data_IF_202591732886
#
_entry.id   IF_202591732886
#
_cell.length_a   1.000
_cell.length_b   1.000
_cell.length_c   1.000
_cell.angle_alpha   90.00
_cell.angle_beta   90.00
_cell.angle_gamma   90.00
#
_symmetry.space_group_name_H-M   'P 1'
#
loop_
_entity.id
_entity.type
_entity.pdbx_description
1 polymer ?
#
# COMPACT_ATOMS: atom_id res chain seq x y z
N UNK A 1 -0.42 -26.51 7.05
CA UNK A 1 0.35 -25.37 7.61
C UNK A 1 -0.96 -24.37 8.00
N UNK A 2 -0.57 -23.62 9.02
CA UNK A 2 -1.47 -23.02 9.45
C UNK A 2 -1.26 -21.50 9.59
N UNK A 3 -1.47 -20.67 8.67
CA UNK A 3 -1.16 -18.87 8.57
C UNK A 3 -1.29 -18.77 10.11
N UNK A 4 -0.22 -18.26 10.76
CA UNK A 4 -0.76 -17.47 12.03
C UNK A 4 -1.39 -15.96 11.55
N UNK A 5 -2.79 -16.51 11.49
CA UNK A 5 -3.39 -14.71 10.70
C UNK A 5 -3.58 -13.94 12.08
N UNK A 6 -2.35 -13.24 11.82
CA UNK A 6 -2.46 -11.88 12.82
C UNK A 6 -3.16 -10.47 12.29
N UNK A 7 -4.23 -10.98 11.36
CA UNK A 7 -5.51 -10.13 11.26
C UNK A 7 -6.49 -9.88 12.53
N UNK A 8 -7.13 -8.31 12.75
CA UNK A 8 -8.11 -8.60 13.37
C UNK A 8 -9.21 -8.47 12.68
N UNK A 9 -10.19 -9.02 13.33
CA UNK A 9 -11.54 -8.44 12.55
C UNK A 9 -12.17 -7.02 12.59
N UNK A 10 -12.38 -5.91 11.86
CA UNK A 10 -12.56 -5.38 11.42
C UNK A 10 -14.01 -4.92 10.80
N UNK A 11 -14.26 -5.45 9.87
CA UNK A 11 -15.42 -5.87 9.65
C UNK A 11 -16.44 -7.13 10.34
N UNK A 12 -17.16 -6.67 11.33
CA UNK A 12 -17.86 -7.57 12.14
C UNK A 12 -19.48 -7.83 11.36
N UNK A 13 -19.31 -6.96 10.47
CA UNK A 13 -21.10 -7.33 9.70
C UNK A 13 -21.15 -8.33 9.09
N UNK A 14 -19.59 -8.93 8.51
CA UNK A 14 -19.67 -10.62 7.24
C UNK A 14 -18.67 -11.01 7.93
N UNK A 15 -17.75 -10.91 8.85
CA UNK A 15 -17.07 -11.63 9.54
C UNK A 15 -15.82 -11.67 8.78
N UNK A 16 -15.46 -11.25 8.39
CA UNK A 16 -14.25 -11.22 7.00
C UNK A 16 -12.92 -10.45 7.83
N UNK A 17 -12.15 -11.14 7.99
CA UNK A 17 -10.98 -10.36 7.84
C UNK A 17 -10.25 -9.46 7.06
N UNK A 18 -9.63 -7.85 8.00
CA UNK A 18 -9.71 -6.94 6.60
C UNK A 18 -8.15 -7.35 6.20
N UNK A 19 -7.39 -7.09 5.16
CA UNK A 19 -6.74 -7.67 4.51
C UNK A 19 -5.64 -6.08 5.14
N UNK A 20 -4.29 -6.76 5.29
CA UNK A 20 -3.27 -5.75 6.07
C UNK A 20 -2.48 -5.97 4.29
N UNK A 21 -2.00 -4.45 4.29
CA UNK A 21 -1.14 -4.40 3.30
C UNK A 21 -0.22 -3.19 2.99
N UNK A 22 0.66 -3.55 2.52
CA UNK A 22 2.21 -2.99 3.00
C UNK A 22 2.58 -2.26 1.47
N UNK A 23 2.29 -0.85 1.35
CA UNK A 23 2.81 -0.48 -0.37
C UNK A 23 4.05 0.11 0.04
N UNK A 24 5.42 0.18 -1.03
CA UNK A 24 6.48 0.12 -1.38
C UNK A 24 6.85 1.04 -2.50
N UNK A 25 7.67 2.12 -1.95
CA UNK A 25 8.04 2.80 -3.11
C UNK A 25 9.13 3.11 -2.77
N UNK A 26 10.13 3.98 -3.55
CA UNK A 26 11.70 4.91 -3.11
C UNK A 26 12.19 5.41 -2.06
N UNK A 27 10.91 6.55 -1.97
CA UNK A 27 11.08 7.56 -0.98
C UNK A 27 10.24 7.60 0.03
N UNK A 28 8.99 7.10 -0.26
CA UNK A 28 7.69 6.91 0.41
C UNK A 28 7.19 8.16 0.38
N UNK A 29 6.61 9.01 -0.73
CA UNK A 29 6.79 10.46 -0.98
C UNK A 29 5.67 10.63 -1.68
N UNK A 30 5.29 9.59 -2.62
CA UNK A 30 4.04 9.92 -3.84
C UNK A 30 3.38 8.59 -3.87
N UNK A 31 3.83 7.66 -4.77
CA UNK A 31 3.05 6.51 -5.52
C UNK A 31 2.42 5.38 -4.27
N UNK A 32 3.34 5.19 -2.94
CA UNK A 32 3.13 4.70 -1.89
C UNK A 32 2.12 5.32 -0.98
N UNK A 33 2.12 6.68 -0.91
CA UNK A 33 1.52 7.26 -0.26
C UNK A 33 -0.10 7.16 -0.36
N UNK A 34 -0.08 7.56 -1.99
CA UNK A 34 -1.56 7.84 -2.83
C UNK A 34 -2.50 6.26 -2.61
N UNK A 35 -1.40 4.84 -2.98
CA UNK A 35 -1.49 3.69 -2.64
C UNK A 35 -2.44 3.59 -0.80
N UNK A 36 -1.82 3.83 0.08
CA UNK A 36 -2.03 4.08 1.56
C UNK A 36 -3.46 4.35 1.35
N UNK A 37 -3.56 5.49 1.02
CA UNK A 37 -4.68 6.29 0.96
C UNK A 37 -6.20 5.87 0.49
N UNK A 38 -5.78 5.40 -0.72
CA UNK A 38 -6.69 4.22 -1.58
C UNK A 38 -7.05 3.24 -0.49
N UNK A 39 -6.26 2.58 0.27
CA UNK A 39 -6.16 1.22 0.61
C UNK A 39 -7.19 1.66 2.39
N UNK A 40 -6.98 2.91 2.49
CA UNK A 40 -7.42 2.97 3.87
C UNK A 40 -9.34 3.21 4.00
N UNK A 41 -9.56 4.19 2.13
CA UNK A 41 -10.79 4.48 2.26
C UNK A 41 -11.59 3.25 1.56
N UNK A 42 -10.80 2.23 0.99
CA UNK A 42 -11.63 1.18 0.69
C UNK A 42 -11.51 -0.27 2.00
N UNK A 43 -11.15 0.36 2.95
CA UNK A 43 -11.25 -0.63 4.07
C UNK A 43 -10.02 -1.85 4.21
N UNK A 44 -9.41 -1.62 3.57
CA UNK A 44 -7.88 -1.99 3.77
C UNK A 44 -6.88 -1.53 5.33
N UNK A 45 -6.15 -2.19 6.45
CA UNK A 45 -5.14 -2.19 6.74
C UNK A 45 -4.20 -1.86 5.84
N UNK A 46 -4.37 -0.44 5.74
CA UNK A 46 -3.12 -0.12 5.03
C UNK A 46 -2.11 1.30 5.09
N UNK A 47 -0.69 0.65 5.16
CA UNK A 47 0.40 1.29 5.53
C UNK A 47 1.29 1.27 4.13
N UNK A 48 2.27 1.91 4.31
CA UNK A 48 3.05 2.94 3.30
C UNK A 48 4.79 2.67 3.58
N UNK A 49 5.77 2.33 3.23
CA UNK A 49 7.19 2.14 3.36
C UNK A 49 7.69 2.70 2.02
N UNK A 50 9.62 3.10 2.18
CA UNK A 50 10.44 3.48 1.19
C UNK A 50 11.45 2.73 1.33
N UNK A 51 12.13 2.56 0.18
CA UNK A 51 12.89 1.73 0.73
C UNK A 51 14.34 2.90 1.54
N UNK A 52 14.15 3.72 1.24
CA UNK A 52 14.47 5.45 1.89
C UNK A 52 13.87 6.45 2.57
N UNK A 53 13.94 7.04 4.00
CA UNK A 53 12.75 7.79 4.06
C UNK A 53 13.48 9.02 2.88
N UNK A 54 12.05 9.95 3.13
CA UNK A 54 11.88 10.85 2.18
C UNK A 54 11.24 12.17 2.86
N UNK A 55 11.05 13.36 2.38
CA UNK A 55 11.35 14.71 3.42
C UNK A 55 9.72 14.56 3.39
N UNK A 56 8.97 13.94 3.56
CA UNK A 56 7.32 13.90 4.03
C UNK A 56 6.51 13.71 2.55
N UNK A 57 5.13 14.00 2.53
CA UNK A 57 4.22 13.81 1.39
C UNK A 57 4.14 14.64 0.81
N UNK A 58 4.68 13.86 -0.86
CA UNK A 58 4.88 15.19 -1.90
C UNK A 58 3.06 15.73 -2.02
N UNK A 59 3.69 17.37 -2.39
CA UNK A 59 2.30 18.04 -2.21
C UNK A 59 1.46 18.15 -3.11
N UNK A 60 2.04 17.88 -4.49
CA UNK A 60 1.10 17.54 -5.35
C UNK A 60 0.58 15.88 -5.10
N UNK A 61 1.21 15.00 -4.54
CA UNK A 61 0.47 14.15 -4.64
C UNK A 61 -1.16 14.40 -3.13
N UNK A 62 -0.46 14.79 -2.22
CA UNK A 62 -2.01 15.45 -1.22
C UNK A 62 -3.06 16.14 -2.27
N UNK A 63 -2.64 17.06 -3.17
CA UNK A 63 -3.66 17.74 -3.97
C UNK A 63 -4.73 16.95 -4.56
N UNK A 64 -3.95 16.09 -5.98
CA UNK A 64 -4.74 15.28 -6.59
C UNK A 64 -5.37 14.30 -5.49
N UNK A 65 -5.14 13.75 -3.99
CA UNK A 65 -6.11 13.06 -3.47
C UNK A 65 -7.01 13.68 -3.07
N UNK A 66 -6.95 15.24 -2.65
CA UNK A 66 -8.02 15.75 -1.81
C UNK A 66 -8.81 16.34 -3.72
N UNK A 67 -8.50 15.90 -4.20
CA UNK A 67 -10.00 16.64 -5.84
C UNK A 67 -10.60 15.25 -6.00
N UNK A 68 -9.84 13.75 -5.16
CA UNK A 68 -11.14 12.62 -4.96
C UNK A 68 -11.44 12.44 -3.51
N UNK A 69 -11.42 13.52 -2.88
CA UNK A 69 -11.88 13.37 -1.49
C UNK A 69 -10.95 12.89 -0.66
N UNK A 70 -10.03 12.19 -0.71
CA UNK A 70 -9.07 11.95 0.29
C UNK A 70 -7.77 12.53 0.92
N UNK A 71 -7.67 12.89 2.04
CA UNK A 71 -7.03 13.72 2.40
C UNK A 71 -5.55 13.00 3.23
N UNK A 72 -4.59 12.83 2.19
CA UNK A 72 -3.17 12.23 3.19
C UNK A 72 -2.11 13.31 3.62
N UNK A 73 -2.62 14.18 3.72
CA UNK A 73 -1.42 15.32 4.23
C UNK A 73 -1.28 14.93 5.39
N UNK A 74 -1.91 14.10 6.60
CA UNK A 74 -1.28 13.52 7.94
C UNK A 74 -0.59 12.89 7.53
N UNK A 75 -0.08 12.19 6.32
CA UNK A 75 0.73 10.76 6.37
C UNK A 75 1.77 11.38 6.34
N UNK A 76 2.82 10.31 6.77
CA UNK A 76 4.40 10.20 6.82
C UNK A 76 4.99 9.81 6.54
N UNK A 77 6.72 9.94 5.21
CA UNK A 77 7.11 9.34 5.39
C UNK A 77 8.06 8.30 5.97
N UNK A 78 8.05 6.86 5.53
CA UNK A 78 8.98 6.39 6.52
C UNK A 78 9.44 5.11 5.65
N UNK A 79 10.57 4.67 6.53
CA UNK A 79 11.19 3.44 5.22
C UNK A 79 10.66 2.05 6.17
N UNK A 80 10.72 0.99 5.76
CA UNK A 80 10.89 -0.48 5.52
C UNK A 80 11.28 -0.56 7.04
N UNK A 81 10.23 -1.11 7.54
CA UNK A 81 10.80 -1.79 9.02
C UNK A 81 10.52 -3.51 8.34
N UNK A 82 11.68 -4.12 8.27
CA UNK A 82 12.25 -5.84 8.22
C UNK A 82 11.37 -6.67 9.35
N UNK A 83 11.28 -6.11 10.35
CA UNK A 83 11.19 -6.83 11.54
C UNK A 83 9.50 -6.96 11.69
N UNK A 84 8.92 -6.22 10.96
CA UNK A 84 7.67 -5.97 10.86
C UNK A 84 6.69 -6.62 9.59
N UNK A 85 8.06 -6.47 8.53
CA UNK A 85 7.19 -7.48 7.35
C UNK A 85 6.20 -8.29 7.43
N UNK A 86 6.26 -9.48 8.23
CA UNK A 86 5.57 -10.41 8.72
C UNK A 86 4.12 -10.45 8.94
N UNK A 87 3.92 -9.21 9.33
CA UNK A 87 2.76 -8.84 10.22
C UNK A 87 1.35 -8.22 8.81
N UNK A 88 2.21 -8.13 7.32
CA UNK A 88 1.57 -7.87 6.77
C UNK A 88 0.83 -9.42 6.02
N UNK A 89 -0.57 -9.02 5.34
CA UNK A 89 -0.89 -10.31 4.43
C UNK A 89 -0.29 -9.74 3.35
N UNK A 90 -0.41 -8.43 2.64
CA UNK A 90 0.81 -8.72 1.22
C UNK A 90 1.28 -7.10 1.37
N UNK A 91 2.59 -7.50 -0.06
CA UNK A 91 3.25 -6.35 0.44
C UNK A 91 3.89 -6.08 -1.03
N UNK A 92 3.52 -5.11 -1.80
CA UNK A 92 2.93 -4.25 -3.08
C UNK A 92 4.38 -3.01 -3.44
N UNK A 93 5.10 -3.69 -4.17
CA UNK A 93 6.22 -2.69 -4.67
C UNK A 93 5.64 -1.90 -5.43
N UNK A 94 5.75 -0.73 -5.73
CA UNK A 94 5.70 0.19 -6.67
C UNK A 94 6.72 0.68 -7.52
N UNK A 95 7.76 0.18 -7.27
CA UNK A 95 8.90 1.11 -7.85
C UNK A 95 10.05 -0.07 -8.76
N UNK A 96 11.25 0.25 -8.92
CA UNK A 96 11.66 -0.57 -9.19
C UNK A 96 12.99 -1.97 -8.41
N UNK A 97 12.34 -1.54 -7.33
CA UNK A 97 13.17 -2.57 -5.99
C UNK A 97 11.80 -3.85 -6.20
N UNK A 98 12.14 -4.78 -6.50
CA UNK A 98 11.75 -5.89 -6.04
C UNK A 98 11.22 -6.29 -4.87
N UNK A 99 9.85 -6.87 -4.48
CA UNK A 99 10.06 -7.21 -3.19
C UNK A 99 10.77 -8.85 -3.02
N UNK A 100 11.10 -9.12 -3.61
CA UNK A 100 12.16 -10.43 -3.63
C UNK A 100 13.88 -9.91 -3.22
N UNK A 101 13.89 -8.33 -3.01
CA UNK A 101 14.88 -8.10 -2.88
C UNK A 101 15.07 -7.46 -1.29
N UNK A 102 14.11 -7.30 -0.44
CA UNK A 102 13.94 -7.45 0.79
C UNK A 102 13.01 -8.06 1.45
N UNK A 103 11.67 -8.52 0.67
CA UNK A 103 10.97 -9.96 1.84
C UNK A 103 12.17 -10.81 1.67
N UNK A 104 12.07 -11.66 3.53
CA UNK A 104 12.58 -12.70 3.30
C UNK A 104 12.16 -13.89 3.26
N UNK A 105 12.81 -15.03 2.58
CA UNK A 105 12.04 -16.58 2.06
C UNK A 105 10.99 -16.52 2.86
N UNK A 106 11.28 -16.71 4.49
CA UNK A 106 10.23 -16.71 5.19
C UNK A 106 8.80 -16.28 4.91
N UNK A 107 8.42 -15.04 4.20
CA UNK A 107 7.42 -14.41 4.34
C UNK A 107 6.54 -15.65 3.37
N UNK A 108 5.46 -15.36 4.03
CA UNK A 108 4.47 -16.22 3.81
C UNK A 108 3.19 -15.33 2.83
N UNK A 109 3.26 -14.08 2.74
CA UNK A 109 2.10 -13.23 1.85
C UNK A 109 2.33 -13.50 0.71
N UNK A 110 1.07 -12.56 0.14
CA UNK A 110 1.54 -12.27 -1.16
C UNK A 110 2.25 -11.08 -1.19
N UNK A 111 3.19 -11.39 -2.61
CA UNK A 111 3.82 -10.02 -2.94
C UNK A 111 3.46 -9.73 -4.66
N UNK A 112 3.81 -8.39 -4.72
CA UNK A 112 3.53 -8.18 -5.96
C UNK A 112 4.42 -7.35 -6.42
N UNK A 113 4.48 -6.55 -7.50
CA UNK A 113 5.41 -5.40 -7.92
C UNK A 113 4.64 -4.92 -9.14
N UNK A 114 4.06 -3.95 -9.20
CA UNK A 114 3.04 -3.23 -9.88
C UNK A 114 4.06 -2.07 -10.26
N UNK A 115 4.14 -2.28 -11.65
CA UNK A 115 4.89 -0.76 -12.84
C UNK A 115 4.11 0.27 -13.05
N UNK A 116 4.50 1.15 -11.96
CA UNK A 116 3.63 2.68 -12.24
C UNK A 116 4.83 3.51 -12.15
N UNK A 117 4.66 4.64 -12.90
CA UNK A 117 5.34 5.39 -13.37
C UNK A 117 5.69 6.49 -11.66
N UNK A 118 6.47 7.07 -11.86
CA UNK A 118 7.06 8.07 -10.54
C UNK A 118 6.58 9.26 -11.27
N UNK A 119 5.69 9.67 -10.64
CA UNK A 119 5.15 11.09 -11.06
C UNK A 119 6.13 12.12 -10.58
N UNK A 120 6.95 12.10 -9.47
CA UNK A 120 7.59 13.26 -8.92
C UNK A 120 8.23 13.89 -9.84
N UNK A 121 7.88 15.95 -9.72
CA UNK A 121 8.90 16.51 -10.41
C UNK A 121 7.91 16.70 -11.72
N UNK A 122 7.10 15.84 -12.20
CA UNK A 122 6.03 16.43 -13.70
C UNK A 122 4.83 16.63 -13.17
N UNK A 123 4.29 17.33 -14.34
CA UNK A 123 2.75 18.15 -14.19
C UNK A 123 1.62 17.21 -13.60
N UNK A 124 0.65 18.10 -12.60
CA UNK A 124 -0.37 17.63 -12.40
C UNK A 124 -1.33 16.49 -13.02
N UNK A 125 -1.12 16.21 -14.68
CA UNK A 125 -1.67 15.92 -14.91
C UNK A 125 -0.95 14.18 -15.20
N UNK A 126 -0.11 14.15 -14.69
CA UNK A 126 0.91 13.30 -14.45
C UNK A 126 0.46 12.33 -13.11
N UNK A 127 0.51 13.36 -12.30
CA UNK A 127 -0.09 12.89 -10.74
C UNK A 127 -1.38 12.29 -11.09
N UNK A 128 -2.36 12.82 -11.70
CA UNK A 128 -3.79 12.48 -12.13
C UNK A 128 -3.74 11.51 -12.68
N UNK A 129 -2.80 10.93 -13.40
CA UNK A 129 -2.92 9.51 -14.15
C UNK A 129 -2.59 8.31 -13.76
N UNK A 130 -0.97 8.57 -12.53
CA UNK A 130 -0.86 8.11 -11.51
C UNK A 130 -1.82 7.14 -10.54
N UNK A 131 -2.19 8.51 -9.82
CA UNK A 131 -3.44 8.25 -8.95
C UNK A 131 -4.58 7.62 -9.23
N UNK A 132 -5.15 7.66 -10.68
CA UNK A 132 -6.16 7.00 -11.14
C UNK A 132 -5.62 5.28 -11.50
N UNK A 133 -4.46 5.04 -11.81
CA UNK A 133 -3.88 4.03 -12.03
C UNK A 133 -3.71 3.17 -10.53
N UNK A 134 -3.27 3.76 -9.81
CA UNK A 134 -3.22 3.29 -8.46
C UNK A 134 -4.62 2.95 -7.63
N UNK A 135 -5.82 3.74 -7.65
CA UNK A 135 -6.78 3.48 -7.55
C UNK A 135 -7.57 2.32 -8.18
N UNK A 136 -7.26 1.75 -9.55
CA UNK A 136 -7.52 0.65 -10.18
C UNK A 136 -7.02 -0.40 -9.45
N UNK A 137 -5.83 -0.49 -9.08
CA UNK A 137 -5.34 -1.37 -8.84
C UNK A 137 -5.37 -1.67 -7.41
N UNK A 138 -5.51 -1.03 -6.74
CA UNK A 138 -5.89 -1.20 -4.90
C UNK A 138 -7.39 -1.57 -5.03
N UNK A 139 -8.44 -1.04 -5.60
CA UNK A 139 -9.50 -1.37 -6.04
C UNK A 139 -9.53 -3.05 -6.07
N UNK A 140 -9.16 -3.69 -7.06
CA UNK A 140 -8.35 -4.68 -6.95
C UNK A 140 -8.14 -5.59 -5.98
N UNK A 141 -7.42 -5.24 -5.45
CA UNK A 141 -7.04 -5.33 -4.32
C UNK A 141 -7.54 -6.03 -3.10
N UNK A 142 -8.34 -4.98 -2.84
CA UNK A 142 -9.89 -5.34 -1.81
C UNK A 142 -10.83 -5.86 -2.28
N UNK A 143 -10.83 -6.30 -3.65
CA UNK A 143 -12.05 -7.65 -4.09
C UNK A 143 -11.29 -8.74 -3.06
N UNK A 144 -10.39 -8.47 -2.85
CA UNK A 144 -9.35 -10.22 -2.66
C UNK A 144 -10.45 -10.48 -1.44
N UNK A 145 -10.80 -12.22 -1.04
CA UNK A 145 -11.19 -12.19 0.29
C UNK A 145 -9.98 -13.39 0.66
N UNK A 146 -10.38 -13.32 2.13
CA UNK A 146 -9.61 -13.87 3.12
C UNK A 146 -10.09 -14.96 3.77
N UNK A 147 -10.08 -16.38 3.39
CA UNK A 147 -11.41 -16.89 4.07
C UNK A 147 -11.34 -16.85 5.57
N UNK A 148 -12.47 -17.07 6.32
CA UNK A 148 -12.08 -17.46 7.90
C UNK A 148 -11.70 -18.81 8.02
N UNK A 149 -11.76 -19.37 7.57
CA UNK A 149 -11.30 -20.99 7.50
C UNK A 149 -9.64 -21.08 7.11
N UNK A 150 -8.90 -20.33 6.68
CA UNK A 150 -7.94 -20.43 5.67
C UNK A 150 -7.03 -20.92 7.01
N UNK A 151 -6.80 -21.90 7.40
CA UNK A 151 -5.78 -21.90 8.07
C UNK A 151 -4.55 -22.90 8.17
#
# INVERSE_FOLDING_TARGET
MVYAIRRTITNRRVGVLQLRVLFICIENTCRSQIAEGFGRQLGLESDSAGVKSGSGVNPDAVKVMEEVGIDISKQFSKTIDNERLADYDAVISMCSVKTADFCPSTFIGTQANWNIDDPKGQPLYVFRRVRDEIKAKVEELAKTEVPMDCR
#
